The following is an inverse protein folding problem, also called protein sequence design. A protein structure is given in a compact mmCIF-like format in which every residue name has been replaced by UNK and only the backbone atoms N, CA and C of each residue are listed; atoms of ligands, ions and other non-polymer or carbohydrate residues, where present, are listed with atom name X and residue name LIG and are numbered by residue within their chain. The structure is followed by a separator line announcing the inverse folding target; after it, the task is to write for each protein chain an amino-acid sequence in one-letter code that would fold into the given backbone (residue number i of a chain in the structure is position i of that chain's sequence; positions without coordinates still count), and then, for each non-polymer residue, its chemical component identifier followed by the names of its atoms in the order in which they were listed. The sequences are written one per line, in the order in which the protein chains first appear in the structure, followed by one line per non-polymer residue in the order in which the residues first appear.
data_IF_383828999621
#
_entry.id   IF_383828999621
#
_cell.length_a   1.000
_cell.length_b   1.000
_cell.length_c   1.000
_cell.angle_alpha   90.00
_cell.angle_beta   90.00
_cell.angle_gamma   90.00
#
_symmetry.space_group_name_H-M   'P 1'
#
loop_
_entity.id
_entity.type
_entity.pdbx_description
1 polymer ?
#
# COMPACT_ATOMS: atom_id res chain seq x y z
N UNK A 1 14.94 0.42 23.42
CA UNK A 1 15.27 -0.87 22.82
C UNK A 1 14.13 -0.31 21.22
N UNK A 2 14.79 -0.79 19.84
CA UNK A 2 14.29 -0.03 19.07
C UNK A 2 12.96 -1.78 19.07
N UNK A 3 11.78 -1.56 19.04
CA UNK A 3 10.50 -2.41 18.74
C UNK A 3 10.75 -3.21 17.45
N UNK A 4 10.97 -4.32 17.18
CA UNK A 4 11.35 -5.20 16.22
C UNK A 4 9.94 -4.85 15.26
N UNK A 5 10.17 -4.52 13.75
CA UNK A 5 9.29 -4.31 12.75
C UNK A 5 8.00 -5.52 12.67
N UNK A 6 6.57 -4.86 12.68
CA UNK A 6 5.62 -6.06 12.44
C UNK A 6 5.64 -6.29 11.10
N UNK A 7 6.24 -5.87 10.30
CA UNK A 7 6.59 -6.09 8.51
C UNK A 7 8.29 -6.27 8.34
N UNK A 8 8.69 -7.77 8.65
CA UNK A 8 9.85 -7.37 8.01
C UNK A 8 9.97 -8.11 6.18
N UNK A 9 10.84 -7.55 5.45
CA UNK A 9 11.34 -8.06 4.35
C UNK A 9 12.81 -8.22 3.57
N UNK A 10 13.23 -9.73 3.25
CA UNK A 10 14.38 -9.49 3.65
C UNK A 10 15.22 -10.28 2.51
N UNK A 11 15.54 -9.64 1.15
CA UNK A 11 16.18 -9.75 0.11
C UNK A 11 15.84 -10.43 -0.92
N UNK A 12 14.29 -10.52 -0.65
CA UNK A 12 13.15 -10.95 -1.62
C UNK A 12 13.51 -11.04 -3.25
N UNK A 13 13.29 -12.02 -3.90
CA UNK A 13 13.73 -12.36 -5.20
C UNK A 13 12.48 -12.99 -6.33
N UNK A 14 11.24 -12.23 -6.45
CA UNK A 14 10.40 -12.93 -7.30
C UNK A 14 10.34 -12.62 -8.97
N UNK A 15 9.87 -13.63 -9.34
CA UNK A 15 9.55 -13.71 -10.71
C UNK A 15 8.39 -14.07 -11.42
N UNK A 16 8.24 -13.55 -12.73
CA UNK A 16 7.04 -13.90 -13.72
C UNK A 16 7.78 -14.56 -14.85
N UNK A 17 7.66 -16.42 -14.60
CA UNK A 17 8.65 -16.97 -15.64
C UNK A 17 9.39 -16.84 -15.41
N UNK A 18 10.40 -16.28 -16.52
CA UNK A 18 11.80 -16.04 -16.41
C UNK A 18 12.46 -14.52 -16.66
N UNK A 19 11.25 -13.82 -16.24
CA UNK A 19 12.04 -12.41 -15.92
C UNK A 19 12.07 -12.20 -14.57
N UNK A 20 13.06 -12.20 -13.81
CA UNK A 20 12.96 -10.89 -12.38
C UNK A 20 12.41 -10.05 -12.20
N UNK A 21 11.54 -10.22 -11.52
CA UNK A 21 10.67 -8.77 -11.23
C UNK A 21 10.97 -7.82 -10.01
N UNK A 22 11.64 -8.85 -9.25
CA UNK A 22 12.00 -8.19 -7.94
C UNK A 22 13.54 -8.60 -7.73
N UNK A 23 14.90 -7.86 -7.35
CA UNK A 23 15.80 -8.30 -7.38
C UNK A 23 16.52 -7.53 -5.62
N UNK A 24 16.06 -8.47 -5.04
CA UNK A 24 16.55 -8.42 -3.34
C UNK A 24 16.31 -7.15 -2.74
N UNK A 25 15.27 -7.30 -2.91
CA UNK A 25 14.53 -5.59 -2.10
C UNK A 25 14.31 -6.76 -0.36
N UNK A 26 14.70 -5.37 0.45
CA UNK A 26 14.54 -5.30 1.74
C UNK A 26 13.27 -4.38 1.92
N UNK A 27 12.92 -4.41 3.11
CA UNK A 27 12.46 -3.62 3.78
C UNK A 27 11.62 -3.49 5.18
N UNK A 28 11.04 -2.57 6.45
CA UNK A 28 10.56 -2.87 7.67
C UNK A 28 9.40 -1.87 7.77
N UNK A 29 8.14 -1.97 8.20
CA UNK A 29 7.08 -1.39 8.57
C UNK A 29 6.83 -1.79 9.92
N UNK A 30 7.30 -0.63 11.04
CA UNK A 30 6.74 -0.70 11.80
C UNK A 30 5.41 0.03 12.65
N UNK A 31 4.55 -1.15 13.73
CA UNK A 31 3.14 -0.60 14.07
C UNK A 31 3.17 0.71 13.39
N UNK A 32 1.73 0.92 14.10
CA UNK A 32 1.20 2.34 13.68
C UNK A 32 2.06 3.40 12.66
N UNK A 33 3.02 2.62 11.68
CA UNK A 33 3.28 3.65 11.06
C UNK A 33 3.14 3.43 9.28
N UNK A 34 3.16 4.59 9.01
CA UNK A 34 2.57 4.68 7.17
C UNK A 34 4.46 4.82 6.43
N UNK A 35 4.29 3.59 5.64
CA UNK A 35 5.71 2.82 5.06
C UNK A 35 5.30 3.53 3.18
N UNK A 36 5.47 3.91 2.63
CA UNK A 36 5.64 4.46 1.17
C UNK A 36 6.37 3.41 0.21
N UNK A 37 6.21 2.34 -0.51
CA UNK A 37 6.73 2.55 -1.63
C UNK A 37 6.43 2.62 -3.18
N UNK A 38 7.63 3.79 -3.64
CA UNK A 38 7.53 4.71 -4.35
C UNK A 38 8.05 4.62 -5.87
N UNK A 39 7.95 4.42 -6.94
CA UNK A 39 8.74 4.22 -8.34
C UNK A 39 7.43 4.10 -9.64
N UNK A 40 8.03 4.57 -10.94
CA UNK A 40 7.40 4.37 -11.96
C UNK A 40 6.34 3.17 -12.25
N UNK A 41 5.74 3.12 -13.11
CA UNK A 41 5.09 1.77 -13.58
C UNK A 41 6.40 1.18 -14.63
N UNK A 42 6.05 -0.47 -13.89
CA UNK A 42 6.40 -1.14 -13.87
C UNK A 42 8.26 -1.47 -12.96
N UNK A 43 8.66 -0.81 -12.22
CA UNK A 43 9.05 -0.68 -11.29
C UNK A 43 9.27 -2.02 -10.31
N UNK A 44 8.26 -3.07 -10.23
CA UNK A 44 7.80 -4.19 -9.30
C UNK A 44 6.89 -3.70 -8.41
N UNK A 45 6.46 -2.15 -8.05
CA UNK A 45 5.55 -2.10 -6.64
C UNK A 45 4.44 -3.10 -6.12
N UNK A 46 3.49 -3.61 -7.22
CA UNK A 46 2.83 -4.57 -7.42
C UNK A 46 3.24 -5.72 -6.93
N UNK A 47 4.57 -6.27 -7.52
CA UNK A 47 4.94 -7.46 -7.21
C UNK A 47 5.33 -7.62 -6.29
N UNK A 48 6.05 -6.60 -5.18
CA UNK A 48 6.30 -6.37 -3.97
C UNK A 48 5.26 -6.41 -3.15
N UNK A 49 4.07 -6.16 -2.87
CA UNK A 49 2.48 -6.51 -2.55
C UNK A 49 1.99 -7.86 -2.46
N UNK A 50 2.25 -8.13 -3.48
CA UNK A 50 1.82 -9.75 -4.20
C UNK A 50 2.75 -10.84 -3.53
N UNK A 51 3.94 -10.41 -3.06
CA UNK A 51 4.62 -11.50 -2.71
C UNK A 51 4.73 -11.49 -1.15
N UNK A 52 4.29 -10.33 -0.76
CA UNK A 52 4.23 -10.23 0.76
C UNK A 52 2.92 -11.17 1.17
N UNK A 53 1.89 -10.09 0.49
CA UNK A 53 0.76 -11.20 0.58
C UNK A 53 0.54 -12.71 0.21
N UNK A 54 1.71 -13.30 -0.24
CA UNK A 54 1.73 -14.54 -0.68
C UNK A 54 0.73 -15.08 -1.92
N UNK A 55 0.51 -14.24 -2.10
CA UNK A 55 0.40 -14.03 -3.78
C UNK A 55 0.99 -14.42 -4.97
N UNK A 56 2.53 -14.23 -4.76
CA UNK A 56 3.54 -14.59 -5.59
C UNK A 56 4.25 -15.21 -4.47
N UNK A 57 5.36 -16.36 -4.98
CA UNK A 57 6.12 -17.22 -3.77
C UNK A 57 7.75 -16.25 -4.44
N UNK A 58 8.60 -15.75 -3.82
CA UNK A 58 10.10 -15.07 -3.71
C UNK A 58 10.47 -16.43 -3.76
N UNK A 59 11.63 -16.49 -5.07
CA UNK A 59 12.20 -17.37 -5.10
C UNK A 59 13.81 -17.87 -3.86
N UNK A 60 14.05 -16.49 -3.73
CA UNK A 60 14.62 -15.94 -2.16
C UNK A 60 13.99 -15.00 -0.91
N UNK A 61 14.88 -14.88 -0.64
CA UNK A 61 14.83 -14.17 0.80
C UNK A 61 13.73 -14.70 1.52
N UNK A 62 12.64 -13.53 2.55
CA UNK A 62 12.23 -13.97 3.24
C UNK A 62 11.33 -12.81 3.94
N UNK A 63 9.73 -13.34 4.48
CA UNK A 63 8.90 -12.29 5.08
C UNK A 63 8.56 -12.25 5.71
N UNK A 64 8.70 -11.79 7.28
CA UNK A 64 8.13 -11.99 8.18
C UNK A 64 6.78 -11.10 8.90
N UNK A 65 6.14 -11.80 9.35
CA UNK A 65 4.72 -10.74 9.79
C UNK A 65 4.58 -11.23 11.57
N UNK A 66 4.61 -10.26 12.28
CA UNK A 66 4.57 -10.12 13.62
C UNK A 66 5.08 -11.56 14.10
N UNK A 67 6.27 -11.50 14.19
CA UNK A 67 7.14 -12.63 14.37
C UNK A 67 7.57 -14.02 13.60
N UNK A 68 6.12 -13.90 12.98
CA UNK A 68 6.21 -15.11 12.10
C UNK A 68 7.04 -15.39 10.96
N UNK A 69 7.12 -16.53 10.17
CA UNK A 69 7.70 -16.72 8.78
C UNK A 69 6.42 -16.79 7.63
N UNK A 70 6.18 -15.94 7.20
CA UNK A 70 5.19 -16.11 6.33
C UNK A 70 5.39 -16.20 4.83
N UNK A 71 6.80 -16.71 4.40
CA UNK A 71 7.37 -16.92 2.97
C UNK A 71 6.63 -17.14 2.20
N UNK A 72 5.87 -18.39 2.32
CA UNK A 72 5.33 -19.83 1.90
C UNK A 72 4.16 -19.91 2.25
N UNK A 73 3.35 -18.88 2.56
CA UNK A 73 2.15 -19.04 2.88
C UNK A 73 1.07 -18.72 1.75
N UNK A 74 -0.47 -18.58 1.80
CA UNK A 74 -1.37 -18.55 0.62
C UNK A 74 -1.87 -17.14 1.07
N UNK A 75 -2.72 -16.68 0.46
CA UNK A 75 -3.12 -15.30 0.82
C UNK A 75 -4.56 -15.06 1.56
N UNK A 76 -5.10 -16.24 1.77
CA UNK A 76 -5.96 -16.62 3.01
C UNK A 76 -5.56 -16.63 4.03
N UNK A 77 -4.61 -17.13 4.44
CA UNK A 77 -3.63 -17.52 5.88
C UNK A 77 -3.05 -16.17 6.24
N UNK A 78 -2.65 -15.74 5.33
CA UNK A 78 -1.95 -13.96 5.21
C UNK A 78 -3.13 -13.06 5.91
N UNK A 79 -3.91 -13.10 5.31
CA UNK A 79 -5.65 -12.51 5.74
C UNK A 79 -6.14 -12.64 7.29
N UNK A 80 -6.06 -14.38 7.47
CA UNK A 80 -6.45 -14.47 8.83
C UNK A 80 -5.96 -14.05 9.65
N UNK A 81 -4.31 -13.99 9.26
CA UNK A 81 -3.80 -13.36 10.14
C UNK A 81 -3.13 -11.67 10.62
N UNK A 82 -3.93 -11.25 10.44
CA UNK A 82 -4.55 -9.44 10.22
C UNK A 82 -3.86 -8.83 8.56
N UNK A 83 -3.36 -9.46 7.50
CA UNK A 83 -2.89 -8.73 6.71
C UNK A 83 -4.03 -8.40 5.69
N UNK A 84 -4.50 -6.78 6.13
CA UNK A 84 -5.28 -6.56 4.90
C UNK A 84 -4.62 -5.61 3.20
N UNK A 85 -5.14 -6.18 2.41
CA UNK A 85 -5.09 -5.56 0.97
C UNK A 85 -6.13 -5.55 -0.04
N UNK A 86 -5.69 -4.00 0.29
CA UNK A 86 -6.38 -3.38 -1.43
C UNK A 86 -5.72 -2.90 -2.41
N UNK A 87 -5.99 -4.31 -3.45
CA UNK A 87 -5.52 -4.43 -5.00
C UNK A 87 -5.45 -3.29 -5.23
N UNK A 88 -4.34 -2.90 -6.68
CA UNK A 88 -4.39 -2.21 -7.92
C UNK A 88 -6.18 -2.51 -8.60
N UNK A 89 -7.01 -1.68 -8.60
CA UNK A 89 -8.12 -1.63 -9.55
C UNK A 89 -8.99 -2.01 -9.09
N UNK A 90 -9.37 -1.80 -7.74
CA UNK A 90 -10.74 -1.69 -6.38
C UNK A 90 -10.90 -3.12 -6.56
N UNK A 91 -11.23 -3.98 -7.50
CA UNK A 91 -11.59 -5.70 -7.12
C UNK A 91 -12.50 -5.52 -6.01
N UNK A 92 -13.79 -4.89 -6.02
CA UNK A 92 -15.43 -4.85 -5.09
C UNK A 92 -16.10 -5.81 -5.79
N UNK A 93 -17.07 -6.42 -5.68
CA UNK A 93 -17.64 -7.88 -5.86
C UNK A 93 -19.37 -6.41 -6.58
N UNK A 94 -18.78 -6.68 -7.75
CA UNK A 94 -19.93 -5.45 -8.65
C UNK A 94 -21.57 -5.78 -8.42
N UNK A 95 -21.94 -6.78 -8.21
CA UNK A 95 -23.08 -7.38 -8.06
C UNK A 95 -24.06 -7.61 -6.29
N UNK A 96 -22.73 -7.32 -5.87
CA UNK A 96 -23.51 -6.97 -4.26
C UNK A 96 -23.29 -5.46 -3.87
N UNK A 97 -24.81 -5.31 -3.20
CA UNK A 97 -24.38 -4.04 -2.44
C UNK A 97 -23.47 -3.49 -1.53
N UNK A 98 -23.21 -2.30 -1.27
CA UNK A 98 -22.22 -2.09 -0.73
C UNK A 98 -22.11 -2.04 1.00
N UNK A 99 -23.34 -2.46 1.33
CA UNK A 99 -23.59 -3.38 2.74
C UNK A 99 -22.76 -4.86 2.65
N UNK A 100 -23.76 -5.70 1.88
CA UNK A 100 -22.51 -6.97 1.38
C UNK A 100 -20.90 -7.11 0.90
N UNK A 101 -20.49 -6.37 0.60
CA UNK A 101 -19.25 -5.61 -0.11
C UNK A 101 -18.46 -5.62 1.70
N UNK A 102 -19.02 -5.00 2.15
CA UNK A 102 -18.31 -4.61 3.81
C UNK A 102 -18.73 -5.83 4.42
N UNK A 103 -19.58 -6.41 4.66
CA UNK A 103 -19.58 -7.79 5.52
C UNK A 103 -18.76 -8.50 4.57
N UNK A 104 -18.21 -8.85 3.53
CA UNK A 104 -17.17 -9.89 3.14
C UNK A 104 -16.06 -9.73 3.77
N UNK A 105 -15.73 -8.56 3.78
CA UNK A 105 -14.54 -7.90 4.46
C UNK A 105 -14.41 -8.87 5.77
N UNK A 106 -15.75 -8.86 6.61
CA UNK A 106 -15.66 -9.76 8.35
C UNK A 106 -15.84 -11.48 8.14
N UNK A 107 -15.74 -11.84 7.09
CA UNK A 107 -16.23 -12.90 6.59
C UNK A 107 -15.40 -13.87 7.83
N UNK A 108 -14.80 -13.41 8.30
CA UNK A 108 -13.62 -14.67 8.97
C UNK A 108 -14.15 -14.18 10.70
N UNK A 109 -14.71 -13.20 11.00
CA UNK A 109 -14.98 -12.47 12.15
C UNK A 109 -16.50 -13.09 12.52
N UNK A 110 -16.59 -13.50 14.31
CA UNK A 110 -17.51 -13.70 15.16
C UNK A 110 -17.41 -12.71 15.82
N UNK A 111 -19.15 -12.28 15.70
CA UNK A 111 -19.91 -11.68 16.60
C UNK A 111 -20.24 -10.30 15.96
N UNK A 112 -22.15 -9.81 15.94
CA UNK A 112 -22.44 -9.72 15.07
C UNK A 112 -22.33 -8.02 15.70
N UNK A 113 -22.05 -7.35 16.72
CA UNK A 113 -22.02 -6.19 17.54
C UNK A 113 -20.97 -5.63 16.84
N UNK A 114 -19.90 -6.32 16.72
CA UNK A 114 -18.49 -5.82 16.68
C UNK A 114 -18.46 -5.54 15.33
N UNK A 115 -19.18 -5.93 14.43
CA UNK A 115 -18.98 -6.04 12.83
C UNK A 115 -20.14 -4.37 13.01
N UNK A 116 -21.02 -4.71 13.64
CA UNK A 116 -21.57 -3.27 12.88
C UNK A 116 -21.44 -2.16 13.87
N UNK A 117 -20.35 -1.86 14.94
CA UNK A 117 -19.62 -0.84 15.12
C UNK A 117 -18.49 -0.66 14.48
N UNK A 118 -17.64 -1.52 13.59
CA UNK A 118 -17.32 -1.53 12.47
C UNK A 118 -17.38 -0.99 11.23
N UNK A 119 -18.51 -1.04 10.80
CA UNK A 119 -19.77 -0.29 9.83
C UNK A 119 -19.70 0.56 10.06
N UNK A 120 -20.08 1.06 11.32
CA UNK A 120 -20.35 2.99 11.22
C UNK A 120 -19.05 3.49 11.57
N UNK A 121 -17.99 2.74 12.19
CA UNK A 121 -16.66 3.10 12.03
C UNK A 121 -15.71 3.52 10.71
N UNK A 122 -16.40 2.21 9.33
CA UNK A 122 -16.58 2.54 8.19
C UNK A 122 -17.50 3.83 7.08
N UNK A 123 -18.39 3.99 7.89
CA UNK A 123 -19.20 4.93 7.30
C UNK A 123 -18.52 6.49 8.50
N UNK A 124 -18.37 6.35 9.23
CA UNK A 124 -17.43 7.34 9.53
C UNK A 124 -16.37 8.41 8.22
N UNK A 125 -15.73 7.16 8.17
CA UNK A 125 -14.61 7.90 7.06
C UNK A 125 -14.92 7.53 5.67
N UNK A 126 -16.08 7.16 5.55
CA UNK A 126 -16.74 6.87 4.01
C UNK A 126 -18.26 7.20 4.46
N UNK A 127 -18.27 8.50 4.47
CA UNK A 127 -19.99 8.89 4.75
C UNK A 127 -20.61 8.81 3.38
N UNK A 128 -20.13 8.97 2.45
CA UNK A 128 -20.91 8.54 1.16
C UNK A 128 -21.44 6.86 0.81
N UNK A 129 -20.75 6.11 1.02
CA UNK A 129 -21.33 4.62 1.44
C UNK A 129 -22.67 4.59 2.41
N UNK A 130 -22.54 5.50 3.28
CA UNK A 130 -23.68 5.18 3.96
C UNK A 130 -24.99 5.75 3.76
N UNK A 131 -24.53 6.42 2.27
CA UNK A 131 -26.01 6.89 2.21
C UNK A 131 -26.18 6.03 0.56
N UNK A 132 -25.48 5.42 0.24
CA UNK A 132 -25.69 3.89 -0.70
C UNK A 132 -25.57 2.62 -0.29
N UNK A 133 -25.83 2.21 0.60
CA UNK A 133 -25.46 1.06 1.55
C UNK A 133 -26.42 -0.16 1.09
N UNK A 134 -27.00 0.26 0.19
CA UNK A 134 -28.23 -0.87 -0.33
C UNK A 134 -27.75 -0.81 -2.13
N UNK A 135 -27.16 0.07 -2.67
CA UNK A 135 -26.47 0.05 -4.22
C UNK A 135 -25.24 -0.57 -4.17
N UNK A 136 -25.97 -1.43 -5.64
CA UNK A 136 -24.78 -2.50 -6.05
C UNK A 136 -23.75 -1.58 -6.19
N UNK A 137 -22.48 -2.31 -6.07
CA UNK A 137 -20.76 -1.56 -6.16
C UNK A 137 -20.90 -1.36 -8.02
N UNK A 138 -21.54 -1.81 -8.57
CA UNK A 138 -21.48 -1.76 -10.25
C UNK A 138 -21.75 -0.12 -10.17
N UNK A 139 -22.73 0.48 -9.67
CA UNK A 139 -23.52 1.85 -10.05
C UNK A 139 -23.04 2.50 -9.08
N UNK A 140 -21.49 2.38 -8.30
CA UNK A 140 -20.61 3.42 -7.36
C UNK A 140 -19.96 4.31 -9.01
N UNK A 141 -19.40 5.63 -8.57
CA UNK A 141 -18.21 6.08 -8.78
C UNK A 141 -17.12 5.42 -8.73
N UNK A 142 -15.80 5.60 -9.62
CA UNK A 142 -14.79 5.01 -9.49
C UNK A 142 -14.22 5.44 -7.97
N UNK A 143 -14.10 6.53 -7.61
CA UNK A 143 -14.00 6.89 -6.43
C UNK A 143 -14.97 6.18 -5.54
N UNK A 144 -15.65 6.24 -5.14
CA UNK A 144 -16.58 5.44 -4.45
C UNK A 144 -16.44 3.68 -4.24
N UNK A 145 -16.01 3.23 -5.64
CA UNK A 145 -15.58 1.28 -5.57
C UNK A 145 -14.43 1.93 -4.66
N UNK A 146 -13.33 2.88 -4.91
CA UNK A 146 -12.37 2.63 -4.00
C UNK A 146 -12.16 2.43 -2.49
N UNK A 147 -12.82 3.79 -2.19
CA UNK A 147 -13.72 3.82 -0.84
C UNK A 147 -14.22 2.33 -0.16
N UNK A 148 -14.69 2.32 -1.06
CA UNK A 148 -15.82 0.28 -0.61
C UNK A 148 -14.72 -0.51 -0.54
N UNK A 149 -13.43 -0.60 -1.53
CA UNK A 149 -13.00 -1.68 -1.53
C UNK A 149 -11.61 -1.41 -0.14
N UNK A 150 -11.50 0.03 0.31
CA UNK A 150 -10.53 0.01 1.35
C UNK A 150 -11.60 -0.06 2.73
N UNK A 151 -12.50 0.64 2.65
CA UNK A 151 -14.16 -0.13 3.88
C UNK A 151 -13.79 -1.45 3.97
N UNK A 152 -14.08 -2.37 2.90
CA UNK A 152 -13.72 -4.09 2.95
C UNK A 152 -12.59 -4.29 3.61
N UNK A 153 -11.45 -3.86 3.53
CA UNK A 153 -10.19 -3.95 4.43
C UNK A 153 -10.33 -3.90 5.49
N UNK A 154 -10.62 -2.95 5.76
CA UNK A 154 -11.07 -2.01 7.57
C UNK A 154 -12.03 -3.26 8.43
N UNK A 155 -13.00 -3.52 7.53
CA UNK A 155 -13.72 -4.69 8.42
C UNK A 155 -13.14 -5.66 8.61
N UNK A 156 -11.78 -6.49 8.47
CA UNK A 156 -10.74 -7.15 8.67
C UNK A 156 -10.22 -7.12 9.99
N UNK A 157 -10.32 -5.80 10.24
CA UNK A 157 -9.56 -4.97 11.63
C UNK A 157 -8.36 -5.90 11.48
N UNK A 158 -7.64 -5.27 10.33
CA UNK A 158 -6.16 -5.34 9.84
C UNK A 158 -4.92 -5.00 10.78
N UNK A 159 -4.00 -5.94 11.25
CA UNK A 159 -2.76 -5.12 11.91
C UNK A 159 -2.17 -4.55 10.90
N UNK A 160 -1.90 -4.67 9.73
CA UNK A 160 -1.38 -4.51 8.64
C UNK A 160 -2.04 -3.97 7.43
N UNK A 161 -2.35 -2.78 6.68
CA UNK A 161 -2.90 -2.49 5.52
C UNK A 161 -2.02 -2.30 4.37
N UNK A 162 -2.01 -3.40 3.49
CA UNK A 162 -1.42 -2.95 1.93
C UNK A 162 -2.02 -2.37 0.84
N UNK A 163 -1.84 -1.16 0.33
CA UNK A 163 -2.68 -0.26 -0.35
C UNK A 163 -1.51 -0.89 -1.92
N UNK A 164 -2.29 -1.04 -2.58
CA UNK A 164 -2.08 -0.49 -3.99
C UNK A 164 -1.99 0.20 -4.98
N UNK A 165 -1.31 1.39 -5.22
CA UNK A 165 -2.05 2.49 -5.70
C UNK A 165 -3.32 3.09 -5.70
N UNK A 166 -3.84 3.35 -4.05
CA UNK A 166 -5.37 3.51 -4.02
C UNK A 166 -5.85 5.00 -4.60
N UNK A 167 -4.68 5.87 -5.29
CA UNK A 167 -5.09 6.78 -6.41
C UNK A 167 -4.97 7.00 -7.45
N UNK A 168 -4.88 5.90 -7.90
CA UNK A 168 -4.74 5.47 -9.35
C UNK A 168 -6.33 5.56 -10.17
N UNK A 169 -6.30 6.81 -11.38
CA UNK A 169 -7.59 6.98 -11.98
C UNK A 169 -8.51 7.72 -11.35
N UNK A 170 -8.27 8.05 -10.35
CA UNK A 170 -9.07 9.20 -9.53
C UNK A 170 -8.83 10.99 -9.94
N UNK A 171 -9.72 11.44 -9.72
CA UNK A 171 -9.58 13.22 -9.99
C UNK A 171 -8.78 13.34 -8.86
N UNK A 172 -7.54 14.32 -8.96
CA UNK A 172 -7.38 15.09 -7.89
C UNK A 172 -8.19 15.36 -6.58
N UNK A 173 -9.41 16.22 -6.81
CA UNK A 173 -10.37 16.22 -5.41
C UNK A 173 -10.21 14.50 -4.69
N UNK A 174 -10.51 13.73 -5.60
CA UNK A 174 -10.60 12.17 -5.01
C UNK A 174 -9.36 11.79 -4.47
N UNK A 175 -8.50 11.95 -5.53
CA UNK A 175 -7.05 11.48 -4.49
C UNK A 175 -6.77 12.36 -2.99
N UNK A 176 -6.64 13.47 -3.31
CA UNK A 176 -6.51 14.31 -1.89
C UNK A 176 -7.50 13.79 -0.59
N UNK A 177 -8.61 13.52 -1.09
CA UNK A 177 -10.00 12.71 0.10
C UNK A 177 -9.15 11.67 0.57
N UNK A 178 -8.83 10.75 -0.58
CA UNK A 178 -8.26 9.37 -0.12
C UNK A 178 -6.85 9.17 0.47
N UNK A 179 -6.12 10.24 0.34
CA UNK A 179 -5.03 10.33 1.19
C UNK A 179 -5.45 10.91 2.21
N UNK A 180 -6.26 12.13 3.21
CA UNK A 180 -6.65 12.86 3.93
C UNK A 180 -7.35 11.39 4.72
N UNK A 181 -8.14 10.58 4.58
CA UNK A 181 -8.56 9.34 5.30
C UNK A 181 -7.49 8.17 5.52
N UNK A 182 -6.65 8.58 4.58
CA UNK A 182 -5.29 6.74 5.02
C UNK A 182 -4.71 7.59 5.62
N UNK A 183 -4.20 9.39 5.80
CA UNK A 183 -3.72 10.27 7.01
C UNK A 183 -4.24 9.67 8.62
N UNK A 184 -6.07 9.86 8.37
CA UNK A 184 -6.88 9.99 9.73
C UNK A 184 -7.24 8.62 10.04
N UNK A 185 -7.12 7.69 9.07
CA UNK A 185 -6.90 6.04 9.64
C UNK A 185 -5.96 5.85 10.62
N UNK A 186 -4.52 6.41 9.83
CA UNK A 186 -3.48 6.22 11.20
C UNK A 186 -3.01 6.72 12.06
N UNK A 187 -3.56 8.14 11.71
CA UNK A 187 -3.73 8.92 13.43
C UNK A 187 -4.42 8.75 14.63
N UNK A 188 -5.57 8.57 13.84
CA UNK A 188 -6.90 8.75 15.04
C UNK A 188 -7.00 7.01 15.48
N UNK A 189 -6.35 5.93 14.52
CA UNK A 189 -6.46 4.52 14.60
C UNK A 189 -5.37 3.34 14.88
N UNK A 190 -4.31 4.29 14.43
CA UNK A 190 -2.96 3.41 14.94
C UNK A 190 -2.69 2.82 13.73
N UNK A 191 -3.58 2.33 12.44
CA UNK A 191 -3.43 1.51 11.46
C UNK A 191 -2.45 1.86 10.56
N UNK A 192 -1.36 1.06 10.70
CA UNK A 192 -0.34 0.34 10.52
C UNK A 192 -0.49 -0.05 8.46
N UNK A 193 0.31 1.13 7.88
CA UNK A 193 0.32 0.81 6.11
C UNK A 193 1.24 0.84 5.47
N UNK A 194 1.16 -0.07 4.40
CA UNK A 194 2.41 -0.18 3.56
C UNK A 194 1.56 0.46 2.04
N UNK A 195 2.22 1.33 1.72
CA UNK A 195 1.45 1.80 0.65
C UNK A 195 2.21 2.45 -0.50
N UNK A 196 1.72 1.55 -1.30
CA UNK A 196 2.60 1.54 -2.99
C UNK A 196 2.17 2.79 -3.75
N UNK A 197 2.75 4.05 -4.35
CA UNK A 197 2.18 4.68 -5.28
C UNK A 197 3.34 5.40 -6.10
N UNK A 198 2.31 5.58 -7.29
CA UNK A 198 3.70 6.44 -8.21
C UNK A 198 3.54 7.79 -7.87
N UNK A 199 2.48 8.62 -7.35
CA UNK A 199 2.66 9.75 -6.93
C UNK A 199 2.94 10.54 -5.68
N UNK A 200 4.40 10.54 -5.87
CA UNK A 200 4.85 10.63 -4.51
C UNK A 200 4.89 11.92 -4.22
N UNK A 201 4.57 12.78 -4.49
CA UNK A 201 4.00 13.86 -3.76
C UNK A 201 3.60 13.62 -2.76
N UNK A 202 2.05 13.08 -2.93
CA UNK A 202 1.03 12.94 -1.67
C UNK A 202 1.09 11.38 -0.99
N UNK A 203 1.90 10.48 -1.60
CA UNK A 203 2.41 9.21 -0.94
C UNK A 203 3.58 9.93 0.48
N UNK A 204 4.66 10.92 -0.14
CA UNK A 204 5.24 11.64 1.33
C UNK A 204 4.40 12.23 1.92
N UNK A 205 3.68 13.09 1.73
CA UNK A 205 2.78 13.70 2.74
C UNK A 205 1.85 12.93 3.82
N UNK A 206 1.79 11.81 3.69
CA UNK A 206 1.36 10.88 5.03
C UNK A 206 2.44 9.81 5.11
N UNK A 207 3.11 9.16 4.80
CA UNK A 207 4.26 8.86 4.96
C UNK A 207 5.11 8.95 6.11
N UNK A 208 6.04 8.14 7.07
CA UNK A 208 7.02 8.20 8.20
C UNK A 208 8.24 7.88 7.75
N UNK A 209 8.42 6.66 6.80
CA UNK A 209 9.64 6.12 5.70
C UNK A 209 8.87 6.30 4.38
N UNK A 210 9.73 5.98 3.50
CA UNK A 210 9.82 5.56 2.38
C UNK A 210 10.94 4.77 1.61
N UNK A 211 10.47 3.92 0.61
CA UNK A 211 11.43 3.33 -0.40
C UNK A 211 11.14 3.55 -1.84
N UNK A 212 12.61 4.43 -2.87
CA UNK A 212 12.05 4.23 -3.90
C UNK A 212 12.39 3.25 -4.53
N UNK A 213 11.87 2.41 -5.50
CA UNK A 213 12.40 1.39 -6.27
C UNK A 213 12.03 1.85 -7.62
N UNK A 214 13.40 1.24 -8.45
CA UNK A 214 13.73 1.08 -9.85
C UNK A 214 14.03 -0.77 -10.28
N UNK A 215 13.27 -0.67 -11.36
CA UNK A 215 13.87 -1.51 -11.91
C UNK A 215 14.00 -3.01 -10.83
N UNK A 216 12.99 -3.04 -10.12
CA UNK A 216 12.90 -3.96 -8.75
C UNK A 216 13.73 -3.95 -8.11
N UNK A 217 14.88 -2.75 -8.17
CA UNK A 217 15.36 -2.98 -6.88
C UNK A 217 15.02 -1.37 -5.78
N UNK A 218 15.57 -1.49 -4.86
CA UNK A 218 16.05 0.16 -3.96
C UNK A 218 16.88 0.87 -4.18
N UNK A 219 16.71 1.90 -4.76
CA UNK A 219 17.53 2.79 -5.45
C UNK A 219 18.07 4.09 -4.28
N UNK A 220 16.76 4.21 -3.35
CA UNK A 220 16.69 5.12 -2.14
C UNK A 220 15.87 5.10 -1.35
N UNK A 221 16.37 4.83 0.20
CA UNK A 221 15.42 4.58 1.63
C UNK A 221 15.93 5.67 2.35
N UNK A 222 14.60 5.87 3.41
CA UNK A 222 14.54 7.17 4.18
C UNK A 222 13.70 7.46 4.75
N UNK A 223 13.64 8.38 5.90
CA UNK A 223 12.39 9.00 6.63
C UNK A 223 12.09 10.06 5.48
N UNK A 224 10.78 10.49 6.50
CA UNK A 224 10.30 11.40 5.21
C UNK A 224 10.97 12.55 4.94
N UNK A 225 11.57 13.21 5.71
CA UNK A 225 12.37 14.22 5.44
C UNK A 225 13.62 14.17 4.57
N UNK A 226 14.58 12.77 5.18
CA UNK A 226 15.35 12.52 3.69
C UNK A 226 15.19 12.63 2.96
N UNK A 227 13.78 11.85 2.17
CA UNK A 227 13.44 11.94 0.97
C UNK A 227 13.04 13.14 0.11
N UNK A 228 12.10 13.95 1.28
CA UNK A 228 11.48 15.59 0.78
C UNK A 228 12.90 16.05 0.01
N UNK A 229 13.63 16.18 1.21
CA UNK A 229 15.09 17.17 0.46
C UNK A 229 16.70 16.26 -0.42
N UNK A 230 16.49 15.30 -0.68
CA UNK A 230 17.05 14.72 -2.09
C UNK A 230 16.63 15.14 -2.79
N UNK A 231 18.01 15.72 -3.31
CA UNK A 231 17.67 16.14 -5.07
C UNK A 231 17.11 15.63 -6.06
N UNK A 232 17.56 14.11 -6.26
CA UNK A 232 16.72 13.44 -7.43
C UNK A 232 15.77 12.95 -6.91
N UNK A 233 15.32 12.96 -5.78
CA UNK A 233 13.86 12.77 -5.67
C UNK A 233 12.87 13.83 -5.79
N UNK A 234 13.65 15.07 -5.45
CA UNK A 234 12.61 16.05 -6.03
C UNK A 234 12.66 16.59 -7.65
N UNK A 235 13.64 16.42 -8.28
CA UNK A 235 14.06 16.20 -9.64
C UNK A 235 12.66 14.90 -10.45
N UNK A 236 13.30 14.01 -9.87
CA UNK A 236 12.58 12.66 -10.79
C UNK A 236 10.62 12.67 -10.22
N UNK A 237 11.01 12.66 -9.03
CA UNK A 237 9.42 11.91 -8.69
C UNK A 237 8.38 13.06 -7.85
N UNK A 238 8.92 14.41 -7.56
CA UNK A 238 8.25 15.85 -7.00
C UNK A 238 7.94 16.99 -8.33
N UNK A 239 9.07 16.39 -9.48
CA UNK A 239 8.64 17.69 -10.68
C UNK A 239 9.40 18.96 -10.73
N UNK A 240 9.91 18.80 -9.40
CA UNK A 240 10.82 20.14 -9.07
C UNK A 240 11.95 20.32 -9.93
N UNK A 241 11.87 21.07 -11.13
CA UNK A 241 13.23 21.39 -11.86
C UNK A 241 14.06 22.47 -10.72
N UNK A 242 15.34 22.12 -10.91
CA UNK A 242 16.23 22.81 -9.89
C UNK A 242 17.00 23.90 -11.20
N UNK A 243 16.80 25.26 -10.91
CA UNK A 243 16.95 26.16 -11.81
C UNK A 243 19.19 25.78 -11.61
N UNK A 244 19.52 24.91 -11.92
CA UNK A 244 21.27 25.02 -12.28
C UNK A 244 21.31 24.00 -13.19
N UNK A 245 22.56 25.20 -13.64
CA UNK A 245 23.63 24.44 -15.10
C UNK A 245 23.53 23.57 -15.33
N UNK A 246 22.96 23.23 -16.90
CA UNK A 246 23.63 21.82 -17.28
C UNK A 246 25.21 21.54 -17.13
N UNK A 247 25.16 21.25 -15.55
CA UNK A 247 26.11 20.39 -15.05
C UNK A 247 25.47 18.46 -15.30
N UNK A 248 26.27 17.88 -16.21
CA UNK A 248 26.21 16.25 -16.57
C UNK A 248 25.44 15.50 -15.10
N UNK A 249 24.28 14.64 -15.36
CA UNK A 249 23.32 13.58 -15.03
C UNK A 249 24.54 12.96 -14.43
N UNK A 250 24.59 13.20 -13.10
CA UNK A 250 25.68 12.43 -12.26
C UNK A 250 25.43 10.83 -12.01
N UNK A 251 24.52 10.55 -12.02
CA UNK A 251 23.67 9.01 -11.56
C UNK A 251 23.11 8.13 -12.81
N UNK A 252 23.73 8.64 -14.08
CA UNK A 252 23.49 7.85 -15.32
C UNK A 252 25.31 7.20 -15.56
N UNK A 253 26.36 7.39 -15.23
CA UNK A 253 27.05 7.71 -15.04
C UNK A 253 28.20 6.55 -13.56
N UNK A 254 27.31 6.11 -13.00
CA UNK A 254 27.39 4.51 -12.02
C UNK A 254 26.84 4.04 -11.99
N UNK A 255 26.16 3.28 -13.12
CA UNK A 255 25.80 2.17 -14.16
C UNK A 255 27.11 0.92 -14.46
N UNK A 256 27.81 0.96 -13.33
CA UNK A 256 28.79 -0.10 -13.77
C UNK A 256 28.57 -1.04 -12.77
N UNK A 257 27.23 -2.02 -13.29
CA UNK A 257 26.93 -3.05 -12.82
C UNK A 257 27.61 -4.26 -13.02
N UNK A 258 28.93 -4.66 -12.01
CA UNK A 258 29.63 -5.84 -12.31
C UNK A 258 28.98 -6.90 -11.54
#
# INVERSE_FOLDING_TARGET
MSESPLLQVRNIETFYGPVMAIRGISLDVHEGKIVSILGGNGAGKTTILKTICGALEPQKGSVVFSGQDITAWQPDKAARQGMGHVPEGREVFPFLSVKENLEMGAYNRKGKNEIDDDLEMVFHYFPDLKNKINLQAVLLSGGQQQMLAMGRALMMRPEILLLDEPSLGLSPLLVSEIFDIIYRLNSEQGVTMLLVEQNAHMALKVSHTGYVIETGRVVFDGDRDALLNNPDIQEFYLGKKQAIGREKRRWKQRKTWR
#
